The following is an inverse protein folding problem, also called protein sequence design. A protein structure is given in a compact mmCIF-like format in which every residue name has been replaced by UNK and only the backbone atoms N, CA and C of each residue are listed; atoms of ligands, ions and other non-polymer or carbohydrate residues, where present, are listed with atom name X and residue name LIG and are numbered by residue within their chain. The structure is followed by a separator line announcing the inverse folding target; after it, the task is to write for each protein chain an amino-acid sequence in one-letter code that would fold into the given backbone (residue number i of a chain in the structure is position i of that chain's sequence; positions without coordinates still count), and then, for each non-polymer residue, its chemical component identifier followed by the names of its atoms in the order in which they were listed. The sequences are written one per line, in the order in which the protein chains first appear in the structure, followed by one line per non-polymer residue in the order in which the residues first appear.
data_IF_227410305112
#
_entry.id   IF_227410305112
#
_cell.length_a   1.000
_cell.length_b   1.000
_cell.length_c   1.000
_cell.angle_alpha   90.00
_cell.angle_beta   90.00
_cell.angle_gamma   90.00
#
_symmetry.space_group_name_H-M   'P 1'
#
loop_
_entity.id
_entity.type
_entity.pdbx_description
1 polymer ?
#
# COMPACT_ATOMS: atom_id res chain seq x y z
N UNK A 1 -2.96 -6.26 -22.78
CA UNK A 1 -3.87 -5.42 -22.09
C UNK A 1 -3.75 -4.22 -22.50
N UNK A 2 -4.59 -3.22 -23.11
CA UNK A 2 -4.72 -1.93 -23.44
C UNK A 2 -4.79 -1.17 -21.85
N UNK A 3 -4.21 -0.13 -21.31
CA UNK A 3 -4.55 0.45 -19.66
C UNK A 3 -5.87 0.65 -19.96
N UNK A 4 -6.69 0.30 -18.66
CA UNK A 4 -7.97 0.64 -18.53
C UNK A 4 -8.31 2.30 -18.32
N UNK A 5 -9.00 2.94 -19.04
CA UNK A 5 -9.42 4.15 -17.92
C UNK A 5 -9.58 4.69 -17.22
N UNK A 6 -8.86 5.51 -16.29
CA UNK A 6 -9.35 6.11 -15.18
C UNK A 6 -10.23 6.94 -14.94
N UNK A 7 -11.02 6.48 -13.45
CA UNK A 7 -11.94 6.66 -13.12
C UNK A 7 -11.97 7.01 -11.53
N UNK A 8 -13.20 8.30 -11.58
CA UNK A 8 -12.62 9.11 -10.18
C UNK A 8 -13.98 8.90 -9.22
N UNK A 9 -14.14 8.80 -8.33
CA UNK A 9 -14.86 8.71 -7.19
C UNK A 9 -14.57 10.04 -6.34
N UNK A 10 -16.25 10.67 -5.88
CA UNK A 10 -15.87 11.92 -4.93
C UNK A 10 -16.04 11.46 -3.40
N UNK A 11 -15.09 11.68 -2.83
CA UNK A 11 -14.98 11.23 -1.10
C UNK A 11 -14.56 12.47 -0.28
N UNK A 12 -15.24 13.42 0.56
CA UNK A 12 -15.14 14.18 1.27
C UNK A 12 -14.50 15.56 0.82
N UNK A 13 -14.68 15.89 -0.62
CA UNK A 13 -14.33 17.05 -1.56
C UNK A 13 -13.28 16.61 -2.18
N UNK A 14 -12.58 15.55 -2.10
CA UNK A 14 -11.43 14.77 -2.76
C UNK A 14 -11.90 13.45 -3.53
N UNK A 15 -11.09 13.87 -5.12
CA UNK A 15 -11.23 12.90 -6.00
C UNK A 15 -10.35 11.77 -5.84
N UNK A 16 -10.83 10.67 -6.02
CA UNK A 16 -10.04 9.18 -5.68
C UNK A 16 -9.95 8.59 -7.08
N UNK A 17 -8.74 8.62 -7.25
CA UNK A 17 -8.71 8.20 -8.91
C UNK A 17 -8.44 6.16 -8.35
N UNK A 18 -8.80 5.68 -9.36
CA UNK A 18 -9.37 4.57 -9.25
C UNK A 18 -9.16 3.76 -11.48
N UNK A 19 -8.74 2.35 -11.64
CA UNK A 19 -8.88 1.71 -12.66
C UNK A 19 -9.49 0.46 -12.00
N UNK A 20 -10.53 -0.34 -13.34
CA UNK A 20 -11.16 -1.56 -12.95
C UNK A 20 -10.49 -2.49 -13.89
N UNK A 21 -10.11 -3.42 -13.63
CA UNK A 21 -9.42 -4.91 -14.50
C UNK A 21 -10.00 -5.80 -14.38
N UNK A 22 -10.71 -6.84 -15.64
CA UNK A 22 -10.98 -8.16 -15.90
C UNK A 22 -12.68 -7.55 -15.36
N UNK A 23 -13.40 -8.72 -15.43
CA UNK A 23 -14.61 -9.35 -15.25
C UNK A 23 -14.87 -10.80 -14.49
N UNK A 24 -14.08 -11.29 -13.54
CA UNK A 24 -14.18 -12.42 -13.15
C UNK A 24 -15.09 -12.35 -12.09
N UNK A 25 -15.75 -13.24 -11.62
CA UNK A 25 -16.91 -13.39 -10.34
C UNK A 25 -16.27 -13.20 -8.92
N UNK A 26 -15.03 -13.31 -8.98
CA UNK A 26 -14.38 -12.37 -7.57
C UNK A 26 -13.73 -10.96 -7.38
N UNK A 27 -14.26 -10.37 -6.31
CA UNK A 27 -13.93 -9.07 -6.00
C UNK A 27 -12.96 -8.78 -5.63
N UNK A 28 -11.85 -7.83 -6.66
CA UNK A 28 -10.80 -7.42 -5.57
C UNK A 28 -10.58 -6.03 -5.17
N UNK A 29 -9.95 -5.59 -4.13
CA UNK A 29 -9.62 -4.13 -4.17
C UNK A 29 -7.97 -4.10 -3.71
N UNK A 30 -7.31 -3.56 -4.45
CA UNK A 30 -5.80 -3.50 -4.26
C UNK A 30 -5.33 -2.13 -4.20
N UNK A 31 -5.04 -1.75 -2.68
CA UNK A 31 -4.48 -0.56 -2.07
C UNK A 31 -3.11 -0.78 -2.91
N UNK A 32 -2.42 0.15 -3.33
CA UNK A 32 -1.38 0.10 -3.46
C UNK A 32 -0.41 1.17 -3.00
N UNK A 33 0.73 1.38 -2.85
CA UNK A 33 1.92 1.72 -2.34
C UNK A 33 2.20 3.36 -2.38
N UNK A 34 2.97 4.24 -1.70
CA UNK A 34 3.22 5.57 -2.15
C UNK A 34 3.65 5.91 -3.67
N UNK A 35 4.68 5.09 -4.06
CA UNK A 35 5.43 4.92 -5.25
C UNK A 35 4.85 4.56 -6.55
N UNK A 36 3.57 3.79 -5.88
CA UNK A 36 2.67 3.29 -7.50
C UNK A 36 1.56 4.28 -8.09
N UNK A 37 1.56 4.19 -9.47
CA UNK A 37 1.08 5.60 -10.67
C UNK A 37 -0.13 4.56 -11.23
N UNK A 38 -1.03 4.98 -11.74
CA UNK A 38 -2.15 4.04 -11.75
C UNK A 38 -1.80 3.64 -13.71
N UNK A 39 -1.00 4.58 -14.04
CA UNK A 39 -1.40 4.80 -15.53
C UNK A 39 0.04 4.30 -15.96
N UNK A 40 1.46 4.70 -14.59
CA UNK A 40 2.53 4.19 -15.16
C UNK A 40 2.95 2.81 -14.67
N UNK A 41 2.03 2.27 -13.88
CA UNK A 41 2.05 0.83 -13.75
C UNK A 41 2.39 0.14 -14.85
N UNK A 42 1.29 0.07 -16.08
CA UNK A 42 1.25 -0.42 -17.38
C UNK A 42 2.59 -0.15 -18.25
N UNK A 43 3.18 0.44 -17.60
CA UNK A 43 4.56 0.43 -18.95
C UNK A 43 5.53 -0.64 -17.97
N UNK A 44 5.41 -0.80 -16.92
CA UNK A 44 6.35 -1.87 -16.36
C UNK A 44 6.18 -3.29 -16.28
N UNK A 45 6.57 -4.22 -17.31
CA UNK A 45 6.17 -5.44 -18.12
C UNK A 45 5.71 -6.73 -16.68
N UNK A 46 6.24 -6.29 -15.76
CA UNK A 46 5.95 -7.30 -14.42
C UNK A 46 5.42 -6.97 -14.19
N UNK A 47 4.52 -5.68 -13.55
CA UNK A 47 3.01 -5.23 -13.15
C UNK A 47 1.81 -5.69 -13.89
N UNK A 48 2.33 -5.04 -15.27
CA UNK A 48 1.35 -5.36 -16.16
C UNK A 48 1.01 -6.62 -16.72
N UNK A 49 2.09 -7.48 -16.65
CA UNK A 49 2.08 -9.33 -16.07
C UNK A 49 0.98 -9.57 -15.18
N UNK A 50 1.38 -9.27 -14.07
CA UNK A 50 0.99 -9.48 -12.38
C UNK A 50 -0.53 -9.20 -13.00
N UNK A 51 -1.43 -7.51 -13.43
CA UNK A 51 -2.87 -7.36 -13.39
C UNK A 51 -3.37 -7.93 -14.88
N UNK A 52 -2.70 -7.93 -15.83
CA UNK A 52 -3.38 -8.81 -16.42
C UNK A 52 -3.49 -10.31 -16.11
N UNK A 53 -2.83 -10.90 -15.43
CA UNK A 53 -2.82 -12.03 -14.94
C UNK A 53 -3.84 -12.55 -14.14
N UNK A 54 -4.11 -11.15 -13.15
CA UNK A 54 -5.22 -11.45 -12.17
C UNK A 54 -6.71 -10.91 -12.76
N UNK A 55 -6.68 -10.09 -13.83
CA UNK A 55 -7.79 -9.95 -14.73
C UNK A 55 -8.20 -10.91 -15.41
N UNK A 56 -7.76 -12.13 -15.48
CA UNK A 56 -8.32 -13.90 -15.79
C UNK A 56 -9.10 -14.28 -15.04
N UNK A 57 -9.17 -14.00 -13.61
CA UNK A 57 -10.24 -14.83 -12.72
C UNK A 57 -10.63 -13.40 -11.74
N UNK A 58 -10.43 -12.37 -11.75
CA UNK A 58 -11.34 -11.34 -10.66
C UNK A 58 -11.60 -10.41 -11.52
N UNK A 59 -12.43 -9.48 -10.90
CA UNK A 59 -12.48 -8.32 -11.25
C UNK A 59 -11.94 -7.53 -10.20
N UNK A 60 -10.61 -6.69 -10.61
CA UNK A 60 -10.00 -6.02 -9.82
C UNK A 60 -10.24 -4.62 -9.84
N UNK A 61 -9.96 -3.49 -8.40
CA UNK A 61 -9.82 -2.48 -8.26
C UNK A 61 -8.65 -1.82 -8.00
N UNK A 62 -8.16 -1.15 -8.88
CA UNK A 62 -6.69 -0.55 -8.62
C UNK A 62 -7.11 1.07 -8.34
N UNK A 63 -6.56 1.33 -7.27
CA UNK A 63 -6.92 2.87 -6.58
C UNK A 63 -5.73 3.16 -6.24
N UNK A 64 -5.42 4.74 -5.31
CA UNK A 64 -4.49 5.40 -5.40
C UNK A 64 -5.50 5.97 -4.15
N UNK A 65 -4.47 6.01 -3.06
CA UNK A 65 -4.90 6.66 -1.72
C UNK A 65 -5.23 8.57 -2.63
N UNK A 66 -6.13 9.31 -1.66
CA UNK A 66 -5.84 10.68 -1.58
C UNK A 66 -4.70 11.44 -1.17
N UNK A 67 -3.82 12.40 -1.92
CA UNK A 67 -2.59 12.89 -1.91
C UNK A 67 -1.65 11.97 -2.53
N UNK A 68 -1.86 10.86 -3.49
CA UNK A 68 -1.40 10.31 -4.02
C UNK A 68 -1.16 9.94 -5.94
N UNK A 69 -0.36 10.14 -6.41
CA UNK A 69 -0.61 10.13 -8.03
C UNK A 69 -1.52 10.52 -8.45
N UNK A 70 -2.93 10.00 -9.14
CA UNK A 70 -3.73 10.93 -9.81
C UNK A 70 -4.68 11.37 -9.15
N UNK A 71 -5.21 11.17 -7.83
CA UNK A 71 -5.91 11.36 -7.13
C UNK A 71 -5.72 12.87 -6.23
N UNK A 72 -6.82 13.47 -5.82
CA UNK A 72 -6.32 14.47 -5.53
C UNK A 72 -5.52 15.12 -4.52
N UNK A 73 -4.75 16.25 -4.09
CA UNK A 73 -3.53 16.31 -3.70
C UNK A 73 -4.29 16.47 -1.87
N UNK A 74 -4.04 16.78 -0.84
CA UNK A 74 -4.07 17.26 0.43
C UNK A 74 -3.06 17.62 0.87
N UNK A 75 -3.52 18.55 2.00
CA UNK A 75 -2.90 19.42 2.85
C UNK A 75 -2.19 18.58 4.20
N UNK A 76 -2.68 17.46 4.49
CA UNK A 76 -2.28 16.37 6.00
C UNK A 76 -2.02 14.96 5.30
N UNK A 77 -1.36 14.16 5.79
CA UNK A 77 -1.46 12.88 5.27
C UNK A 77 -2.96 12.06 6.07
N UNK A 78 -3.83 11.50 5.17
CA UNK A 78 -4.48 10.59 5.43
C UNK A 78 -4.52 10.26 6.43
N UNK A 79 -5.46 10.10 7.70
CA UNK A 79 -5.60 9.34 8.90
C UNK A 79 -5.63 7.95 8.30
N UNK A 80 -5.13 6.56 9.45
CA UNK A 80 -6.07 5.42 9.22
C UNK A 80 -7.39 5.01 8.77
N UNK A 81 -8.19 5.51 9.38
CA UNK A 81 -9.93 5.63 9.44
C UNK A 81 -10.38 5.89 7.55
N UNK A 82 -9.26 7.58 7.68
CA UNK A 82 -10.01 8.14 5.94
C UNK A 82 -9.49 7.09 5.02
N UNK A 83 -8.24 6.59 5.58
CA UNK A 83 -8.02 5.55 4.31
C UNK A 83 -9.08 4.17 4.28
N UNK A 84 -9.43 3.73 5.21
CA UNK A 84 -10.47 2.77 5.43
C UNK A 84 -11.85 3.14 4.54
N UNK A 85 -11.80 4.58 4.89
CA UNK A 85 -13.26 4.79 4.51
C UNK A 85 -13.40 5.28 3.36
N UNK A 86 -12.16 5.16 2.45
CA UNK A 86 -11.85 5.72 0.85
C UNK A 86 -12.16 4.11 0.49
N UNK A 87 -11.24 3.11 1.00
CA UNK A 87 -11.55 1.58 0.35
C UNK A 87 -13.09 1.13 -0.02
N UNK A 88 -13.77 1.75 1.38
CA UNK A 88 -15.23 1.50 1.15
C UNK A 88 -15.87 2.08 0.06
N UNK A 89 -15.90 3.46 -0.07
CA UNK A 89 -16.61 4.35 -1.20
C UNK A 89 -16.08 4.02 -1.93
N UNK A 90 -14.58 3.58 -2.68
CA UNK A 90 -14.51 2.63 -3.86
C UNK A 90 -15.11 1.45 -3.88
N UNK A 91 -15.56 0.71 -3.06
CA UNK A 91 -16.09 -0.22 -3.32
C UNK A 91 -17.70 -0.23 -3.68
N UNK A 92 -18.47 0.78 -2.84
CA UNK A 92 -19.64 0.85 -3.39
C UNK A 92 -19.74 2.09 -4.65
N UNK A 93 -18.90 2.98 -4.72
CA UNK A 93 -18.81 3.14 -6.20
C UNK A 93 -18.64 2.10 -7.49
N UNK A 94 -17.83 1.30 -7.79
CA UNK A 94 -17.95 -0.17 -8.41
C UNK A 94 -18.84 -0.83 -8.25
N UNK A 95 -19.69 -0.75 -7.13
CA UNK A 95 -20.65 -1.69 -6.50
C UNK A 95 -20.36 -3.27 -6.47
N UNK A 96 -19.33 -3.22 -5.46
CA UNK A 96 -18.78 -4.41 -5.09
C UNK A 96 -19.48 -4.60 -3.62
N UNK A 97 -19.83 -5.35 -3.19
CA UNK A 97 -20.44 -5.53 -1.86
C UNK A 97 -19.36 -6.51 -1.05
N UNK A 98 -19.14 -7.17 -1.58
CA UNK A 98 -17.71 -7.80 -0.80
C UNK A 98 -16.72 -8.17 -1.46
N UNK A 99 -15.22 -7.95 -1.39
CA UNK A 99 -14.37 -8.18 -1.56
C UNK A 99 -12.97 -8.73 -0.80
N UNK A 100 -12.24 -9.57 -1.57
CA UNK A 100 -10.69 -9.51 -1.20
C UNK A 100 -10.08 -8.49 -1.15
N UNK A 101 -9.25 -7.86 -0.33
CA UNK A 101 -8.74 -6.76 -0.18
C UNK A 101 -6.82 -6.90 0.15
N UNK A 102 -6.42 -6.29 -0.68
CA UNK A 102 -4.91 -6.19 -1.06
C UNK A 102 -4.10 -5.40 -0.40
N UNK A 103 -3.38 -5.39 0.26
CA UNK A 103 -2.80 -4.03 1.10
C UNK A 103 -1.40 -4.48 0.97
N UNK A 104 -0.55 -3.35 0.50
CA UNK A 104 0.69 -3.55 0.33
C UNK A 104 1.45 -2.38 1.00
N UNK A 105 2.40 -2.76 1.89
CA UNK A 105 3.19 -1.48 2.81
C UNK A 105 2.37 -1.09 3.69
N UNK A 106 2.41 0.32 3.30
CA UNK A 106 1.38 1.45 4.06
C UNK A 106 -0.04 0.93 3.83
N UNK A 107 -0.42 0.47 2.85
CA UNK A 107 -2.09 0.11 2.49
C UNK A 107 -2.56 -1.00 3.78
N UNK A 108 -1.35 -1.44 4.10
CA UNK A 108 -1.81 -2.93 4.86
C UNK A 108 -2.68 -2.67 6.32
N UNK A 109 -2.33 -1.40 6.73
CA UNK A 109 -3.25 -0.83 8.08
C UNK A 109 -4.44 -0.90 7.56
N UNK A 110 -4.97 -0.04 6.50
CA UNK A 110 -6.11 0.47 6.17
C UNK A 110 -7.16 -0.78 5.59
N UNK A 111 -6.34 -1.75 5.25
CA UNK A 111 -7.17 -2.97 5.11
C UNK A 111 -7.86 -3.56 5.97
N UNK A 112 -6.84 -4.02 6.96
CA UNK A 112 -6.88 -4.39 8.00
C UNK A 112 -7.99 -3.85 8.81
N UNK A 113 -7.91 -2.35 8.95
CA UNK A 113 -9.37 -1.80 10.08
C UNK A 113 -10.06 -1.98 8.87
N UNK A 114 -10.29 -1.48 7.48
CA UNK A 114 -11.84 -2.06 7.09
C UNK A 114 -12.06 -3.77 7.45
N UNK A 115 -11.19 -4.81 7.22
CA UNK A 115 -11.92 -6.27 7.93
C UNK A 115 -11.76 -6.10 9.36
N UNK A 116 -11.58 -5.15 10.12
CA UNK A 116 -11.91 -5.26 11.58
C UNK A 116 -13.08 -4.60 11.98
N UNK A 117 -13.29 -3.72 11.16
CA UNK A 117 -14.72 -2.50 11.21
C UNK A 117 -15.64 -3.30 10.75
N UNK A 118 -15.69 -3.59 9.50
CA UNK A 118 -17.12 -4.52 8.13
C UNK A 118 -16.54 -5.51 8.15
N UNK A 119 -16.29 -6.67 8.82
CA UNK A 119 -16.25 -7.87 8.47
C UNK A 119 -16.96 -8.37 7.34
N UNK A 120 -18.34 -8.07 7.03
CA UNK A 120 -19.80 -8.28 6.53
C UNK A 120 -19.22 -7.95 4.73
N UNK A 121 -18.04 -6.84 4.69
CA UNK A 121 -17.41 -6.55 3.29
C UNK A 121 -16.25 -6.99 2.58
N UNK A 122 -15.73 -8.20 3.67
CA UNK A 122 -14.41 -8.90 3.42
C UNK A 122 -14.25 -9.79 3.29
N UNK A 123 -14.13 -10.73 2.04
CA UNK A 123 -14.42 -12.51 1.81
C UNK A 123 -12.74 -12.95 2.03
N UNK A 124 -11.79 -11.76 1.78
CA UNK A 124 -10.61 -12.39 2.33
C UNK A 124 -9.42 -11.18 2.66
N UNK A 125 -8.42 -10.85 3.25
CA UNK A 125 -7.28 -10.09 3.45
C UNK A 125 -5.89 -10.73 2.99
N UNK A 126 -5.02 -9.80 1.92
CA UNK A 126 -3.65 -10.39 1.58
C UNK A 126 -3.00 -9.07 2.06
N UNK A 127 -1.85 -9.12 2.97
CA UNK A 127 -1.48 -8.51 3.58
C UNK A 127 -0.17 -8.24 3.01
N UNK A 128 0.52 -7.83 1.88
CA UNK A 128 2.20 -8.04 1.47
C UNK A 128 3.46 -7.09 1.94
N UNK A 129 4.28 -7.17 2.74
CA UNK A 129 4.79 -6.73 3.60
C UNK A 129 4.49 -5.74 4.66
N UNK A 130 3.76 -6.29 5.35
CA UNK A 130 2.53 -5.12 6.64
C UNK A 130 3.75 -5.31 7.53
N UNK A 131 3.35 -3.64 7.89
CA UNK A 131 3.89 -3.18 9.41
C UNK A 131 2.74 -2.79 9.94
N UNK A 132 2.91 -2.77 11.61
CA UNK A 132 1.81 -2.30 12.85
C UNK A 132 1.86 -1.03 12.58
N UNK A 133 3.16 -0.43 13.01
CA UNK A 133 3.70 0.70 13.12
C UNK A 133 3.99 1.78 12.09
N UNK A 134 4.14 3.08 12.15
CA UNK A 134 4.55 4.11 10.77
C UNK A 134 6.38 4.50 11.22
N UNK A 135 6.95 4.06 10.86
CA UNK A 135 7.85 4.53 11.31
C UNK A 135 8.51 6.12 10.82
N UNK A 136 7.45 6.76 10.39
CA UNK A 136 7.82 8.26 9.67
C UNK A 136 7.37 9.24 10.86
N UNK A 137 8.82 9.95 11.04
CA UNK A 137 8.23 11.49 11.03
C UNK A 137 7.61 11.96 12.26
N UNK A 138 7.27 11.17 13.46
CA UNK A 138 7.03 12.38 14.87
C UNK A 138 7.58 12.03 15.42
N UNK A 139 7.46 12.88 16.80
CA UNK A 139 8.02 12.60 18.07
C UNK A 139 8.40 10.81 18.72
N UNK A 140 8.10 10.03 17.67
CA UNK A 140 7.88 8.72 18.60
C UNK A 140 9.21 8.36 18.31
N UNK A 141 9.63 7.15 19.54
CA UNK A 141 11.10 7.20 19.85
C UNK A 141 10.89 6.15 18.60
N UNK A 142 12.17 5.62 17.91
CA UNK A 142 12.14 4.44 16.92
C UNK A 142 11.35 2.81 17.90
N UNK A 143 10.95 2.60 17.40
CA UNK A 143 10.07 0.86 17.83
C UNK A 143 11.90 0.61 19.00
N UNK A 144 11.45 0.10 19.60
CA UNK A 144 12.13 -0.03 21.23
C UNK A 144 13.39 -0.56 20.74
N UNK A 145 14.67 -0.04 20.96
CA UNK A 145 16.06 -0.77 20.69
C UNK A 145 16.86 -0.16 19.12
N UNK A 146 16.13 1.00 18.40
CA UNK A 146 17.14 1.40 17.19
C UNK A 146 17.38 2.95 17.95
N UNK A 147 18.82 3.06 17.77
CA UNK A 147 19.45 4.29 18.35
C UNK A 147 18.88 5.46 17.28
N UNK A 148 19.54 6.53 17.60
CA UNK A 148 19.10 7.85 16.39
C UNK A 148 20.04 7.48 15.32
N UNK A 149 21.53 7.10 15.47
CA UNK A 149 22.32 6.81 14.76
C UNK A 149 22.02 5.33 13.33
N UNK A 150 21.22 4.54 14.28
CA UNK A 150 20.01 3.56 13.22
C UNK A 150 19.56 3.82 12.59
N UNK A 151 18.83 4.55 13.60
CA UNK A 151 17.81 5.04 12.00
C UNK A 151 18.28 6.16 10.86
N UNK A 152 19.24 6.86 11.35
CA UNK A 152 19.77 7.59 10.00
C UNK A 152 20.40 7.29 9.34
N UNK A 153 21.50 6.05 9.48
CA UNK A 153 22.16 4.80 8.85
C UNK A 153 20.77 4.39 7.96
N UNK A 154 19.76 3.25 8.56
CA UNK A 154 18.68 3.26 7.96
C UNK A 154 17.83 4.26 6.49
N UNK A 155 18.07 5.45 6.93
CA UNK A 155 17.21 6.57 6.36
C UNK A 155 18.29 6.57 4.59
N UNK A 156 19.45 6.93 5.62
CA UNK A 156 20.57 6.80 3.96
C UNK A 156 20.91 6.01 3.27
N UNK A 157 21.03 4.63 3.76
CA UNK A 157 20.91 3.33 2.85
C UNK A 157 19.33 3.66 2.05
N UNK A 158 18.58 3.61 2.52
CA UNK A 158 17.09 3.98 2.07
C UNK A 158 17.26 4.82 0.53
N UNK A 159 17.77 5.59 1.23
CA UNK A 159 17.69 7.00 0.27
C UNK A 159 18.96 6.46 -1.56
N UNK A 160 19.93 6.18 -0.70
CA UNK A 160 21.05 5.47 -1.42
C UNK A 160 20.68 4.16 -2.64
N UNK A 161 19.87 3.40 -1.95
CA UNK A 161 19.20 2.00 -3.08
C UNK A 161 17.71 3.15 -3.90
N UNK A 162 17.44 3.93 -3.42
CA UNK A 162 16.28 4.34 -3.81
C UNK A 162 16.75 5.19 -5.17
N UNK A 163 18.11 6.15 -4.83
CA UNK A 163 18.61 6.53 -6.37
C UNK A 163 19.21 5.84 -7.41
N UNK A 164 19.83 4.60 -6.41
CA UNK A 164 20.39 3.65 -7.42
C UNK A 164 19.24 2.35 -8.20
N UNK A 165 17.79 2.79 -8.46
CA UNK A 165 16.81 2.04 -8.86
C UNK A 165 16.46 2.34 -9.88
N UNK A 166 16.67 1.47 -10.65
CA UNK A 166 16.22 0.87 -12.76
C UNK A 166 18.20 1.43 -12.95
N UNK A 167 18.95 1.49 -12.25
CA UNK A 167 20.58 0.90 -12.93
C UNK A 167 21.12 0.04 -12.90
N UNK A 168 20.17 -1.37 -12.45
CA UNK A 168 20.96 -2.94 -12.83
C UNK A 168 21.81 -2.78 -11.23
N UNK A 169 22.03 -2.11 -10.32
CA UNK A 169 22.60 -2.44 -9.31
C UNK A 169 21.35 -3.65 -8.23
N UNK A 170 21.86 -4.90 -8.12
CA UNK A 170 21.49 -5.37 -6.73
C UNK A 170 21.89 -4.63 -5.96
N UNK A 171 20.25 -4.44 -5.24
CA UNK A 171 19.53 -3.91 -3.57
C UNK A 171 20.71 -4.58 -3.07
N UNK A 172 21.61 -4.51 -1.75
CA UNK A 172 21.85 -5.26 -0.76
C UNK A 172 20.44 -5.68 -0.11
N UNK A 173 20.48 -6.33 0.32
CA UNK A 173 19.54 -7.25 1.31
C UNK A 173 19.38 -6.18 2.15
N UNK A 174 18.16 -5.43 2.74
CA UNK A 174 18.05 -5.07 3.60
C UNK A 174 18.23 -5.59 5.44
N UNK A 175 19.58 -5.66 5.81
CA UNK A 175 20.17 -6.27 6.56
C UNK A 175 19.72 -6.00 8.35
N UNK A 176 18.06 -6.78 8.32
CA UNK A 176 17.71 -6.23 9.72
C UNK A 176 18.79 -6.50 10.68
N UNK A 177 19.48 -5.56 11.74
CA UNK A 177 20.69 -6.56 12.67
C UNK A 177 20.13 -7.44 13.64
N UNK A 178 21.16 -8.10 13.56
CA UNK A 178 20.51 -9.41 14.38
C UNK A 178 19.81 -8.94 15.79
N UNK A 179 19.21 -9.45 16.51
CA UNK A 179 18.48 -8.87 17.99
C UNK A 179 19.67 -9.32 18.69
N UNK A 180 20.14 -8.57 19.21
CA UNK A 180 21.09 -8.42 20.67
C UNK A 180 20.40 -8.84 21.91
N UNK A 181 20.23 -10.11 22.05
CA UNK A 181 19.91 -11.10 22.90
C UNK A 181 20.42 -10.33 24.24
N UNK A 182 20.18 -9.75 24.76
CA UNK A 182 19.96 -9.22 26.31
C UNK A 182 21.20 -10.35 27.01
N UNK A 183 22.08 -10.20 27.43
CA UNK A 183 23.10 -11.07 28.19
C UNK A 183 21.84 -10.63 29.58
N UNK A 184 21.49 -11.17 30.48
CA UNK A 184 20.94 -11.50 31.94
C UNK A 184 21.81 -11.49 32.33
N UNK A 185 22.45 -10.23 32.84
CA UNK A 185 23.31 -10.35 34.29
C UNK A 185 22.74 -10.14 34.94
N UNK A 186 23.17 -12.18 35.70
CA UNK A 186 22.61 -12.12 36.87
C UNK A 186 23.40 -12.25 37.81
N UNK A 187 23.46 -11.08 39.10
CA UNK A 187 24.41 -11.11 39.94
C UNK A 187 23.85 -10.69 41.20
#
# INVERSE_FOLDING_TARGET
MDPPAVRYVQRDGHALAYQVVGAGERDVVWLFEINMHLDLMWTDPQIHYLMERGSTFARTVYFQQRGLGLSDPVEHLPTLEQQADDIVAIMDEVGMRQAVLVGVASGSGAVALVAARSPERVTGVVLIQPFAERLVGGDHDPPSGWTGAERDNFVDEWRGAARNWGSGSTVPPCGIPPRRTRRSTVG
#
